data_IF_418789325971
#
_entry.id   IF_418789325971
#
_cell.length_a   1.000
_cell.length_b   1.000
_cell.length_c   1.000
_cell.angle_alpha   90.00
_cell.angle_beta   90.00
_cell.angle_gamma   90.00
#
_symmetry.space_group_name_H-M   'P 1'
#
loop_
_entity.id
_entity.type
_entity.pdbx_description
1 polymer ?
#
# COMPACT_ATOMS: atom_id res chain seq x y z
N UNK A 1 2.89 26.01 20.63
CA UNK A 1 2.52 24.63 20.66
C UNK A 1 2.49 23.81 19.34
N UNK A 2 3.15 23.05 19.31
CA UNK A 2 3.50 22.40 18.08
C UNK A 2 2.44 21.13 18.58
N UNK A 3 1.22 21.07 17.45
CA UNK A 3 0.57 20.02 17.52
C UNK A 3 1.39 18.45 17.46
N UNK A 4 0.98 17.75 18.65
CA UNK A 4 1.05 16.49 19.17
C UNK A 4 1.35 16.09 17.36
N UNK A 5 2.27 14.95 16.95
CA UNK A 5 2.25 14.33 16.07
C UNK A 5 1.40 12.61 16.16
N UNK A 6 0.50 12.72 16.71
CA UNK A 6 -0.51 11.35 16.63
C UNK A 6 -1.19 11.24 15.34
N UNK A 7 -1.31 10.03 14.53
CA UNK A 7 -2.02 9.57 13.70
C UNK A 7 -2.76 10.12 13.23
N UNK A 8 -2.86 10.85 12.07
CA UNK A 8 -4.00 11.82 11.72
C UNK A 8 -5.16 11.21 11.70
N UNK A 9 -5.85 11.49 12.79
CA UNK A 9 -7.29 10.71 13.04
C UNK A 9 -8.47 12.16 12.55
N UNK A 10 -9.33 11.28 12.76
CA UNK A 10 -10.28 11.78 11.71
C UNK A 10 -11.11 12.68 12.98
N UNK A 11 -11.57 13.81 13.11
CA UNK A 11 -12.26 15.00 13.67
C UNK A 11 -13.13 13.70 14.32
N UNK A 12 -13.64 13.81 15.57
CA UNK A 12 -14.50 12.94 16.60
C UNK A 12 -15.81 12.62 15.81
N UNK A 13 -16.34 13.68 15.54
CA UNK A 13 -17.62 13.94 14.90
C UNK A 13 -17.42 13.31 13.28
N UNK A 14 -16.51 13.23 12.57
CA UNK A 14 -16.49 12.50 11.42
C UNK A 14 -16.37 11.16 11.67
N UNK A 15 -15.51 10.91 12.48
CA UNK A 15 -15.16 9.36 12.28
C UNK A 15 -16.82 8.78 12.90
N UNK A 16 -17.40 9.32 13.72
CA UNK A 16 -18.74 9.11 14.56
C UNK A 16 -19.70 8.92 13.45
N UNK A 17 -19.72 9.55 12.34
CA UNK A 17 -20.50 9.82 10.84
C UNK A 17 -20.12 8.70 10.28
N UNK A 18 -18.45 8.64 10.35
CA UNK A 18 -18.39 7.49 9.20
C UNK A 18 -18.53 5.72 9.59
N UNK A 19 -18.78 5.99 10.87
CA UNK A 19 -19.03 4.73 12.36
C UNK A 19 -20.53 4.53 11.54
N UNK A 20 -21.34 5.27 12.19
CA UNK A 20 -22.91 5.05 12.06
C UNK A 20 -23.36 4.48 10.91
N UNK A 21 -22.28 5.25 9.63
CA UNK A 21 -22.92 4.97 8.15
C UNK A 21 -22.73 3.81 8.05
N UNK A 22 -21.34 2.93 8.31
CA UNK A 22 -20.55 1.57 8.59
C UNK A 22 -21.31 0.86 8.75
N UNK A 23 -22.19 0.40 10.28
CA UNK A 23 -22.84 0.39 11.11
C UNK A 23 -24.33 0.14 10.42
N UNK A 24 -24.93 0.98 9.90
CA UNK A 24 -26.12 1.43 9.43
C UNK A 24 -26.34 0.46 8.27
N UNK A 25 -25.40 0.68 7.44
CA UNK A 25 -24.85 0.06 5.82
C UNK A 25 -24.87 -1.44 6.26
N UNK A 26 -23.91 -1.95 6.72
CA UNK A 26 -23.65 -3.29 7.45
C UNK A 26 -24.73 -4.21 8.39
N UNK A 27 -25.35 -3.54 9.12
CA UNK A 27 -26.25 -4.68 9.81
C UNK A 27 -27.36 -4.47 9.19
N UNK A 28 -27.48 -3.63 8.51
CA UNK A 28 -29.28 -3.73 7.69
C UNK A 28 -28.72 -4.19 6.61
N UNK A 29 -27.88 -5.05 6.23
CA UNK A 29 -27.41 -5.72 4.94
C UNK A 29 -27.57 -4.78 3.27
N UNK A 30 -27.69 -3.41 3.75
CA UNK A 30 -27.73 -2.49 2.58
C UNK A 30 -26.44 -2.36 1.68
N UNK A 31 -25.33 -2.49 2.60
CA UNK A 31 -24.35 -2.68 1.92
C UNK A 31 -23.66 -3.93 1.17
N UNK A 32 -24.60 -4.92 0.99
CA UNK A 32 -24.76 -6.26 0.03
C UNK A 32 -25.47 -5.47 -1.09
N UNK A 33 -26.29 -4.73 -1.08
CA UNK A 33 -26.92 -3.64 -2.19
C UNK A 33 -26.25 -2.86 -2.86
N UNK A 34 -25.58 -2.07 -2.26
CA UNK A 34 -24.85 -0.97 -2.39
C UNK A 34 -23.76 -1.43 -3.53
N UNK A 35 -22.78 -2.71 -3.20
CA UNK A 35 -22.02 -3.28 -3.61
C UNK A 35 -22.73 -4.17 -4.95
N UNK A 36 -23.62 -4.79 -4.77
CA UNK A 36 -24.43 -5.41 -6.41
C UNK A 36 -24.85 -4.44 -7.07
N UNK A 37 -25.00 -3.32 -7.20
CA UNK A 37 -25.22 -2.05 -7.92
C UNK A 37 -24.53 -1.17 -8.22
N UNK A 38 -23.33 -1.11 -7.72
CA UNK A 38 -22.35 0.01 -7.68
C UNK A 38 -21.31 -1.24 -8.77
N UNK A 39 -20.59 -2.15 -8.49
CA UNK A 39 -20.03 -2.97 -9.65
C UNK A 39 -21.24 -3.99 -10.35
N UNK A 40 -22.22 -4.01 -9.90
CA UNK A 40 -23.24 -4.92 -11.26
C UNK A 40 -22.62 -6.35 -10.97
N UNK A 41 -22.55 -6.50 -9.70
CA UNK A 41 -21.93 -8.08 -9.75
C UNK A 41 -23.34 -8.74 -8.63
N UNK A 42 -23.14 -10.43 -8.93
CA UNK A 42 -24.06 -10.75 -7.75
C UNK A 42 -23.79 -10.49 -6.48
N UNK A 43 -24.89 -10.65 -5.34
CA UNK A 43 -25.46 -10.31 -4.03
C UNK A 43 -23.88 -10.56 -3.47
N UNK A 44 -23.46 -12.24 -3.42
CA UNK A 44 -22.76 -13.26 -2.95
C UNK A 44 -22.04 -13.50 -3.52
N UNK A 45 -20.72 -14.37 -3.41
CA UNK A 45 -19.55 -14.98 -3.79
C UNK A 45 -18.81 -14.36 -4.74
N UNK A 46 -18.70 -13.07 -3.92
CA UNK A 46 -17.54 -11.84 -4.63
C UNK A 46 -16.31 -11.85 -4.21
N UNK A 47 -15.17 -11.84 -5.33
CA UNK A 47 -13.66 -11.74 -4.66
C UNK A 47 -13.39 -10.35 -4.48
N UNK A 48 -12.93 -9.97 -3.26
CA UNK A 48 -12.05 -9.08 -2.82
C UNK A 48 -10.42 -8.95 -2.55
N UNK A 49 -10.13 -8.17 -2.82
CA UNK A 49 -8.18 -7.98 -2.24
C UNK A 49 -7.82 -6.85 -1.16
N UNK A 50 -7.21 -7.21 -0.08
CA UNK A 50 -6.63 -5.93 0.56
C UNK A 50 -5.58 -6.23 0.67
N UNK A 51 -4.62 -5.04 0.69
CA UNK A 51 -2.73 -4.61 0.56
C UNK A 51 -2.78 -4.26 1.75
N UNK A 52 -1.64 -4.12 2.38
CA UNK A 52 -0.84 -3.10 3.58
C UNK A 52 0.49 -3.24 2.94
N UNK A 53 0.88 -2.21 4.07
CA UNK A 53 2.11 -2.19 3.62
C UNK A 53 3.54 -2.37 4.96
N UNK A 54 3.46 -1.95 5.98
CA UNK A 54 4.26 -1.56 6.56
C UNK A 54 3.32 -2.62 8.32
N UNK A 55 3.53 -3.49 8.64
CA UNK A 55 2.69 -3.62 9.87
C UNK A 55 4.30 -3.50 11.05
N UNK A 56 3.65 -2.56 12.09
CA UNK A 56 4.87 -2.34 12.84
C UNK A 56 4.22 -2.60 14.35
N UNK A 57 4.83 -2.49 15.73
CA UNK A 57 4.26 -3.09 16.99
C UNK A 57 3.69 -1.64 17.34
N UNK A 58 3.93 -0.17 16.67
CA UNK A 58 2.98 0.89 17.36
C UNK A 58 2.68 1.79 16.02
N UNK A 59 2.16 2.43 15.59
CA UNK A 59 1.54 3.00 14.36
C UNK A 59 2.03 4.55 14.88
N UNK A 60 1.62 4.60 15.97
CA UNK A 60 1.82 5.80 16.60
C UNK A 60 3.39 6.07 16.51
N UNK A 61 4.22 5.51 17.08
CA UNK A 61 5.47 5.39 18.09
C UNK A 61 5.84 5.32 16.08
N UNK A 62 5.94 4.98 15.12
CA UNK A 62 6.29 4.65 14.29
C UNK A 62 6.24 5.93 13.08
N UNK A 63 4.81 6.74 13.53
CA UNK A 63 4.69 8.35 12.44
C UNK A 63 5.38 9.33 13.15
N UNK A 64 5.90 9.06 15.00
CA UNK A 64 6.36 10.10 15.53
C UNK A 64 7.94 9.87 15.22
N UNK A 65 8.38 8.55 14.90
CA UNK A 65 9.42 8.51 14.18
C UNK A 65 9.82 8.98 12.81
N UNK A 66 8.77 9.39 12.13
CA UNK A 66 8.30 9.90 11.03
C UNK A 66 8.52 8.81 9.53
N UNK A 67 7.71 7.48 10.12
CA UNK A 67 7.09 6.85 8.94
C UNK A 67 6.19 7.82 8.67
N UNK A 68 5.21 7.10 7.32
CA UNK A 68 4.29 7.74 6.56
C UNK A 68 2.72 6.90 7.28
N UNK A 69 1.98 7.69 8.06
CA UNK A 69 0.80 7.26 8.38
C UNK A 69 -0.16 6.55 7.88
N UNK A 70 -0.22 6.67 6.52
CA UNK A 70 -0.84 6.07 5.75
C UNK A 70 -0.29 4.58 5.13
N UNK A 71 1.08 4.20 5.54
CA UNK A 71 1.63 2.37 5.10
C UNK A 71 0.96 1.67 6.48
N UNK A 72 1.05 2.14 7.70
CA UNK A 72 1.30 1.73 9.01
C UNK A 72 0.04 0.72 9.60
N UNK A 73 0.29 0.15 10.05
CA UNK A 73 -0.56 -0.91 10.71
C UNK A 73 0.03 -1.46 11.75
N UNK A 74 -0.86 -1.21 13.25
CA UNK A 74 0.05 -2.00 14.50
C UNK A 74 -0.22 -3.00 14.52
N UNK A 75 0.77 -3.86 15.04
CA UNK A 75 0.62 -5.08 15.19
C UNK A 75 -0.56 -5.91 15.82
N UNK A 76 -0.91 -5.35 16.48
CA UNK A 76 -2.47 -5.86 17.65
C UNK A 76 -3.63 -5.79 17.07
N UNK A 77 -3.55 -4.39 15.89
CA UNK A 77 -4.76 -4.00 15.00
C UNK A 77 -5.18 -4.79 14.10
N UNK A 78 -3.66 -5.13 13.46
CA UNK A 78 -3.98 -6.05 12.19
C UNK A 78 -4.52 -7.85 12.33
N UNK A 79 -4.05 -8.21 13.53
CA UNK A 79 -4.02 -9.34 14.25
C UNK A 79 -6.00 -9.64 14.48
N UNK A 80 -6.27 -8.42 14.60
CA UNK A 80 -7.71 -8.08 15.16
C UNK A 80 -8.41 -8.17 13.48
N UNK A 81 -8.07 -7.08 12.69
CA UNK A 81 -8.79 -6.78 11.74
C UNK A 81 -8.83 -9.03 10.73
N UNK A 82 -7.55 -9.27 10.72
CA UNK A 82 -7.72 -10.75 10.34
C UNK A 82 -9.10 -11.61 10.83
N UNK A 83 -8.30 -11.65 12.40
CA UNK A 83 -9.99 -12.09 12.67
C UNK A 83 -11.18 -11.79 12.14
N UNK A 84 -11.40 -10.29 12.02
CA UNK A 84 -12.71 -10.03 12.09
C UNK A 84 -12.96 -10.28 10.12
N UNK A 85 -12.07 -10.10 9.04
CA UNK A 85 -12.22 -10.42 7.65
C UNK A 85 -12.42 -12.01 7.90
N UNK A 86 -11.34 -12.88 8.25
CA UNK A 86 -11.91 -14.21 8.63
C UNK A 86 -13.11 -14.43 8.77
N UNK A 87 -13.86 -13.91 10.16
CA UNK A 87 -15.24 -13.91 10.51
C UNK A 87 -16.65 -13.69 9.51
N UNK A 88 -16.24 -12.97 8.41
CA UNK A 88 -16.97 -12.17 7.03
C UNK A 88 -16.63 -13.11 5.83
N UNK A 89 -14.95 -13.08 5.28
CA UNK A 89 -14.61 -13.88 4.39
C UNK A 89 -14.17 -15.01 4.44
N UNK A 90 -14.27 -15.78 2.94
CA UNK A 90 -13.21 -16.89 3.22
C UNK A 90 -11.82 -16.25 2.65
N UNK A 91 -10.50 -16.86 3.12
CA UNK A 91 -9.35 -16.71 2.94
C UNK A 91 -8.77 -17.13 1.49
N UNK A 92 -8.19 -16.27 0.38
CA UNK A 92 -7.80 -17.11 -0.97
C UNK A 92 -6.01 -16.70 -0.85
N UNK A 93 -5.42 -17.76 -1.43
CA UNK A 93 -4.07 -17.63 -2.10
C UNK A 93 -4.61 -16.79 -3.30
N UNK A 94 -3.69 -15.58 -3.86
CA UNK A 94 -3.43 -15.69 -4.96
C UNK A 94 -3.71 -16.18 -6.43
N UNK A 95 -3.08 -16.99 -6.32
CA UNK A 95 -3.13 -18.29 -7.49
C UNK A 95 -4.93 -18.60 -7.20
N UNK A 96 -5.33 -19.03 -6.40
CA UNK A 96 -7.04 -19.15 -6.63
C UNK A 96 -7.94 -17.68 -7.10
N UNK A 97 -7.40 -16.65 -6.94
CA UNK A 97 -7.81 -15.99 -7.05
C UNK A 97 -8.07 -14.96 -8.78
N UNK A 98 -6.59 -16.04 -9.23
CA UNK A 98 -6.26 -15.69 -10.62
C UNK A 98 -7.60 -16.50 -11.17
N UNK A 99 -7.46 -18.34 -10.49
CA UNK A 99 -9.04 -19.30 -11.00
C UNK A 99 -10.08 -18.79 -11.24
N UNK A 100 -10.36 -17.55 -10.30
CA UNK A 100 -11.69 -17.25 -10.09
C UNK A 100 -12.14 -16.43 -11.22
N UNK A 101 -11.21 -14.85 -11.44
CA UNK A 101 -11.10 -14.37 -12.76
C UNK A 101 -10.84 -15.17 -13.97
N UNK A 102 -10.36 -15.60 -13.79
CA UNK A 102 -10.37 -16.72 -14.92
C UNK A 102 -11.59 -18.13 -15.64
N UNK A 103 -12.64 -17.93 -14.49
CA UNK A 103 -13.78 -18.89 -14.50
C UNK A 103 -13.38 -20.33 -14.16
N UNK A 104 -12.04 -20.84 -13.77
CA UNK A 104 -11.95 -22.25 -13.12
C UNK A 104 -11.83 -22.47 -11.64
N UNK A 105 -12.10 -21.28 -11.18
CA UNK A 105 -12.74 -21.91 -9.91
C UNK A 105 -14.36 -20.99 -9.24
N UNK A 106 -15.09 -21.74 -8.30
CA UNK A 106 -16.10 -20.95 -8.15
C UNK A 106 -16.28 -20.90 -6.58
N UNK A 107 -16.40 -19.70 -5.72
CA UNK A 107 -16.63 -19.24 -4.65
C UNK A 107 -18.09 -19.55 -3.69
N UNK A 108 -17.99 -20.35 -2.66
CA UNK A 108 -18.88 -20.44 -2.02
C UNK A 108 -19.50 -19.63 -1.01
N UNK A 109 -18.73 -18.64 -0.64
CA UNK A 109 -18.91 -17.02 -0.11
C UNK A 109 -18.63 -16.28 -0.56
N UNK A 110 -18.21 -14.65 -0.19
CA UNK A 110 -17.46 -13.47 -0.28
C UNK A 110 -15.72 -14.33 0.01
N UNK A 111 -14.86 -13.84 -0.93
CA UNK A 111 -13.50 -14.48 -0.51
C UNK A 111 -12.60 -13.00 -0.81
N UNK A 112 -11.34 -12.99 0.17
CA UNK A 112 -10.45 -12.05 0.25
C UNK A 112 -8.80 -12.65 -0.14
N UNK A 113 -8.36 -12.25 -0.82
CA UNK A 113 -6.94 -12.16 -0.48
C UNK A 113 -6.31 -11.05 0.02
N UNK A 114 -5.24 -11.52 0.76
CA UNK A 114 -4.50 -10.58 2.06
C UNK A 114 -3.27 -10.54 0.88
N UNK A 115 -2.73 -9.28 1.11
CA UNK A 115 -1.42 -8.63 0.17
C UNK A 115 -0.55 -8.01 0.67
N UNK A 116 0.40 -7.76 0.61
CA UNK A 116 1.60 -6.79 1.54
C UNK A 116 2.46 -6.32 0.29
N UNK A 117 3.15 -5.07 0.18
CA UNK A 117 3.50 -4.24 -1.03
C UNK A 117 4.84 -4.22 -0.26
N UNK A 118 5.77 -3.58 -1.11
CA UNK A 118 7.06 -2.83 -0.58
C UNK A 118 8.25 -4.17 -0.11
N UNK A 119 8.09 -4.61 0.73
CA UNK A 119 8.95 -5.44 1.48
C UNK A 119 9.54 -4.91 2.78
N UNK A 120 8.85 -4.06 3.47
CA UNK A 120 9.25 -3.46 4.84
C UNK A 120 9.09 -4.84 5.96
N UNK A 121 10.60 -4.48 6.95
CA UNK A 121 10.85 -5.62 7.49
C UNK A 121 9.82 -6.28 8.85
N UNK A 122 8.92 -5.22 8.89
CA UNK A 122 7.87 -5.13 9.81
C UNK A 122 6.53 -6.47 9.19
N UNK A 123 6.96 -7.21 8.14
CA UNK A 123 6.11 -7.93 7.37
C UNK A 123 6.79 -9.00 8.05
N UNK A 124 8.19 -9.26 7.75
CA UNK A 124 8.44 -10.72 8.83
C UNK A 124 8.14 -10.65 10.38
N UNK A 125 8.59 -9.19 10.91
CA UNK A 125 8.59 -8.93 12.23
C UNK A 125 7.27 -9.39 13.11
N UNK A 126 6.27 -9.07 12.37
CA UNK A 126 4.85 -8.91 13.14
C UNK A 126 4.05 -9.36 12.10
N UNK A 127 4.07 -9.13 10.40
CA UNK A 127 2.78 -9.93 10.40
C UNK A 127 2.53 -11.56 9.76
N UNK A 128 4.15 -11.66 9.27
CA UNK A 128 3.85 -13.42 8.85
C UNK A 128 3.84 -13.96 10.06
N UNK A 129 4.39 -13.82 11.27
CA UNK A 129 3.80 -14.59 12.78
C UNK A 129 1.98 -15.02 13.00
N UNK A 130 1.61 -13.87 12.58
CA UNK A 130 0.45 -14.07 13.05
C UNK A 130 -0.78 -14.53 11.47
N UNK A 131 -0.16 -14.33 10.67
CA UNK A 131 -0.88 -14.93 9.38
C UNK A 131 -0.25 -16.81 9.45
N UNK A 132 0.90 -16.99 9.99
CA UNK A 132 1.40 -18.39 10.21
C UNK A 132 -0.06 -19.31 11.22
N UNK A 133 0.53 -18.32 12.44
CA UNK A 133 -0.38 -18.93 13.18
C UNK A 133 -1.75 -19.17 12.93
N UNK A 134 -2.79 -18.34 12.37
CA UNK A 134 -4.12 -18.16 11.76
C UNK A 134 -4.44 -19.13 10.45
N UNK A 135 -2.96 -19.60 9.70
CA UNK A 135 -3.05 -20.35 8.59
C UNK A 135 -3.93 -19.50 7.49
N UNK A 136 -3.87 -18.40 7.36
CA UNK A 136 -3.83 -17.32 6.17
C UNK A 136 -2.86 -17.02 5.11
N UNK A 137 -3.57 -17.70 3.60
CA UNK A 137 -2.69 -17.49 2.65
C UNK A 137 -2.31 -15.58 2.83
N UNK A 138 -1.01 -15.51 2.06
CA UNK A 138 -0.47 -14.34 1.86
C UNK A 138 0.36 -14.45 0.60
N UNK A 139 0.19 -13.12 0.03
CA UNK A 139 1.58 -12.95 -1.09
C UNK A 139 2.00 -11.71 -0.64
N UNK A 140 3.18 -11.31 -0.67
CA UNK A 140 4.44 -10.30 -0.32
C UNK A 140 4.91 -9.62 -1.83
N UNK A 141 4.72 -8.73 -1.99
CA UNK A 141 5.15 -8.36 -3.44
C UNK A 141 6.91 -7.46 -2.78
N UNK A 142 7.92 -7.96 -3.32
CA UNK A 142 8.97 -7.08 -2.91
C UNK A 142 9.30 -5.80 -4.31
N UNK A 143 9.78 -4.95 -3.70
CA UNK A 143 11.01 -4.80 -4.41
C UNK A 143 12.23 -5.07 -4.26
N UNK A 144 13.05 -5.48 -5.47
CA UNK A 144 13.94 -6.70 -5.36
C UNK A 144 15.58 -5.91 -5.29
N UNK A 145 15.68 -4.53 -5.65
CA UNK A 145 16.94 -3.89 -4.82
C UNK A 145 17.04 -3.40 -3.60
N UNK A 146 15.40 -3.58 -3.02
CA UNK A 146 15.79 -2.72 -1.91
C UNK A 146 15.85 -3.99 -0.85
N UNK A 147 15.84 -5.25 -1.02
CA UNK A 147 15.77 -6.41 0.24
C UNK A 147 16.93 -6.49 0.49
N UNK A 148 17.49 -6.89 1.81
CA UNK A 148 18.08 -6.75 2.39
C UNK A 148 19.57 -5.40 2.45
N UNK A 149 19.01 -4.60 2.34
CA UNK A 149 19.58 -3.33 2.12
C UNK A 149 19.21 -2.32 3.03
N UNK A 150 19.87 -1.21 3.73
CA UNK A 150 19.20 0.04 3.91
C UNK A 150 18.64 0.86 3.15
N UNK A 151 18.32 1.01 1.96
CA UNK A 151 17.89 1.86 1.46
C UNK A 151 16.09 2.12 1.51
N UNK A 152 15.84 3.25 1.12
CA UNK A 152 14.21 3.92 1.84
C UNK A 152 13.92 4.43 0.21
N UNK A 153 12.56 3.71 0.34
CA UNK A 153 12.16 4.71 -0.81
C UNK A 153 12.09 5.95 -0.93
N UNK A 154 11.85 6.91 -2.05
CA UNK A 154 12.19 8.56 -1.95
C UNK A 154 10.60 9.21 -1.52
N UNK A 155 9.68 8.08 -1.53
CA UNK A 155 8.72 9.05 -0.39
C UNK A 155 8.73 9.14 0.88
N UNK A 156 9.44 7.58 1.41
CA UNK A 156 9.47 7.46 2.85
C UNK A 156 10.52 8.86 3.24
N UNK A 157 11.72 8.76 2.30
CA UNK A 157 12.93 9.62 2.64
C UNK A 157 12.56 11.37 2.85
N UNK A 158 11.84 11.76 1.75
CA UNK A 158 10.70 13.08 1.21
C UNK A 158 9.85 13.15 2.50
N UNK A 159 9.32 12.35 3.18
CA UNK A 159 7.99 12.58 4.62
C UNK A 159 9.18 12.57 5.62
N UNK A 160 10.27 12.02 5.95
CA UNK A 160 11.20 11.44 7.32
C UNK A 160 11.66 12.89 7.33
N UNK A 161 12.02 13.73 6.15
CA UNK A 161 13.44 14.53 6.24
C UNK A 161 12.21 16.00 6.19
N UNK A 162 10.93 15.95 5.60
CA UNK A 162 9.75 17.49 5.84
C UNK A 162 9.36 17.18 7.36
N UNK A 163 9.13 16.28 8.03
CA UNK A 163 8.72 15.94 9.25
C UNK A 163 9.32 16.53 10.02
N UNK A 164 10.83 15.90 10.35
CA UNK A 164 12.11 16.82 10.59
C UNK A 164 12.17 18.09 10.71
N UNK A 165 12.24 18.29 9.60
CA UNK A 165 12.15 19.68 9.27
C UNK A 165 11.22 20.58 10.19
N UNK A 166 10.02 20.59 10.16
CA UNK A 166 8.89 21.18 10.93
C UNK A 166 8.64 20.72 12.39
N UNK A 167 9.47 19.53 12.57
CA UNK A 167 9.96 19.39 14.20
C UNK A 167 11.21 20.71 14.78
N UNK A 168 11.90 20.71 13.77
CA UNK A 168 13.01 22.04 13.94
C UNK A 168 12.60 23.04 13.54
N UNK A 169 11.47 23.51 13.16
CA UNK A 169 10.94 24.39 12.87
C UNK A 169 11.42 25.33 11.57
N UNK A 170 12.23 24.27 10.62
CA UNK A 170 13.03 24.68 9.78
C UNK A 170 12.09 25.42 8.51
N UNK A 171 12.15 26.42 8.10
CA UNK A 171 11.22 26.95 6.91
C UNK A 171 11.55 26.41 5.35
N UNK A 172 10.54 24.84 5.45
CA UNK A 172 10.74 24.50 4.45
C UNK A 172 10.33 24.58 2.96
N UNK A 173 9.68 26.07 3.26
CA UNK A 173 9.50 26.59 1.54
C UNK A 173 10.56 27.57 1.36
N UNK A 174 11.47 27.74 2.66
CA UNK A 174 12.74 28.55 1.88
C UNK A 174 13.54 27.88 1.60
N UNK A 175 13.30 26.57 1.90
CA UNK A 175 14.79 25.25 1.46
C UNK A 175 14.24 24.93 0.08
N UNK A 176 12.73 24.90 -0.08
CA UNK A 176 12.71 25.07 -1.65
C UNK A 176 13.04 25.90 -2.27
N UNK A 177 13.12 27.12 -1.88
CA UNK A 177 13.24 28.38 -3.22
C UNK A 177 14.76 28.30 -3.11
N UNK A 178 15.54 27.86 -2.38
CA UNK A 178 16.92 27.73 -2.78
C UNK A 178 17.85 27.00 -3.48
N UNK A 179 17.00 26.19 -4.23
CA UNK A 179 17.29 24.63 -5.62
C UNK A 179 16.95 24.76 -6.18
N UNK A 180 15.38 25.11 -6.47
CA UNK A 180 14.72 24.78 -7.45
C UNK A 180 14.95 25.69 -8.84
N UNK A 181 15.62 25.89 -9.80
CA UNK A 181 15.78 26.76 -10.60
C UNK A 181 14.95 26.66 -11.39
N UNK A 182 13.85 25.89 -11.65
CA UNK A 182 12.77 25.84 -12.98
C UNK A 182 11.85 25.65 -12.51
N UNK A 183 10.73 25.84 -13.47
CA UNK A 183 9.40 26.08 -13.13
C UNK A 183 8.53 27.06 -12.07
N UNK A 184 7.61 27.37 -12.41
CA UNK A 184 7.39 28.45 -11.07
C UNK A 184 6.65 27.92 -10.21
N UNK A 185 7.08 28.25 -8.79
CA UNK A 185 7.07 28.07 -7.49
C UNK A 185 5.41 27.69 -7.35
N UNK A 186 5.70 26.55 -7.50
CA UNK A 186 3.90 25.56 -7.06
C UNK A 186 3.33 26.17 -5.62
N UNK A 187 2.92 27.02 -5.29
CA UNK A 187 2.77 26.75 -3.37
C UNK A 187 2.25 26.39 -2.57
N UNK A 188 3.18 25.94 -2.02
CA UNK A 188 2.87 24.57 -1.26
C UNK A 188 2.25 25.40 -0.25
N UNK A 189 0.90 24.21 0.03
CA UNK A 189 -0.41 24.68 0.80
C UNK A 189 -0.45 24.02 2.21
N UNK A 190 0.10 22.80 1.72
CA UNK A 190 0.08 21.41 2.90
C UNK A 190 0.74 22.34 4.32
N UNK A 191 -0.08 21.96 4.99
CA UNK A 191 0.13 22.37 7.01
C UNK A 191 0.82 20.98 7.63
N UNK A 192 0.64 19.62 6.76
CA UNK A 192 1.45 18.78 7.46
C UNK A 192 2.31 17.73 7.02
N UNK A 193 3.35 17.54 7.57
CA UNK A 193 3.94 16.66 6.49
C UNK A 193 3.83 15.75 5.32
N UNK A 194 2.22 15.31 5.79
CA UNK A 194 1.92 14.19 4.45
C UNK A 194 1.29 15.25 3.43
N UNK A 195 0.42 16.57 3.52
CA UNK A 195 0.84 17.23 2.30
C UNK A 195 1.48 17.86 1.51
N UNK A 196 2.24 18.00 2.49
CA UNK A 196 3.65 18.87 2.02
C UNK A 196 4.58 17.94 0.84
N UNK A 197 4.11 16.65 1.38
CA UNK A 197 5.60 15.02 0.98
C UNK A 197 4.58 15.11 -0.35
N UNK A 198 3.12 14.97 -0.48
CA UNK A 198 2.52 14.63 -1.76
C UNK A 198 2.48 15.81 -2.38
N UNK A 199 2.71 16.51 -2.25
CA UNK A 199 2.37 18.30 -2.81
C UNK A 199 3.89 18.50 -3.46
N UNK A 200 4.79 17.88 -3.09
CA UNK A 200 6.02 18.00 -3.48
C UNK A 200 6.62 16.71 -4.68
N UNK A 201 6.10 15.57 -4.12
CA UNK A 201 5.88 14.33 -5.44
C UNK A 201 5.49 14.51 -6.65
N UNK A 202 4.06 15.53 -6.42
CA UNK A 202 3.32 15.35 -7.33
C UNK A 202 3.81 16.31 -7.95
N UNK A 203 4.57 17.08 -8.16
CA UNK A 203 4.84 18.39 -8.78
C UNK A 203 6.17 18.57 -9.89
N UNK A 204 7.32 17.66 -8.73
CA UNK A 204 8.86 17.78 -9.09
C UNK A 204 8.84 16.48 -9.49
N UNK A 205 10.60 16.88 -10.43
CA UNK A 205 10.80 15.63 -11.57
C UNK A 205 11.64 15.12 -10.67
N UNK A 206 12.18 13.33 -10.60
CA UNK A 206 13.57 13.00 -10.06
C UNK A 206 14.11 13.88 -9.70
N UNK A 207 15.10 14.13 -10.60
CA UNK A 207 16.58 15.04 -10.43
C UNK A 207 16.24 16.48 -9.13
N UNK A 208 14.80 17.28 -9.11
CA UNK A 208 14.25 17.81 -8.31
C UNK A 208 14.53 17.15 -7.11
N UNK A 209 13.76 16.20 -6.95
CA UNK A 209 13.55 15.43 -5.49
C UNK A 209 14.86 14.91 -5.18
N UNK A 210 15.71 14.19 -5.70
CA UNK A 210 16.83 14.19 -5.56
C UNK A 210 17.78 15.17 -4.86
N UNK A 211 17.86 16.39 -5.52
CA UNK A 211 18.21 17.83 -5.17
C UNK A 211 17.81 18.04 -3.70
N UNK A 212 16.13 18.12 -3.36
CA UNK A 212 15.84 18.58 -2.36
C UNK A 212 16.03 17.55 -1.02
N UNK A 213 16.30 16.40 -1.51
CA UNK A 213 16.49 15.40 -0.30
C UNK A 213 17.78 15.73 -0.04
N UNK A 214 19.05 15.97 -0.48
CA UNK A 214 20.38 16.23 -0.39
C UNK A 214 20.33 17.50 0.13
N UNK A 215 19.72 18.58 -0.33
CA UNK A 215 19.83 19.78 0.92
C UNK A 215 18.93 19.96 1.93
N UNK A 216 17.80 19.17 2.64
CA UNK A 216 17.19 19.23 3.69
C UNK A 216 18.15 18.11 3.92
N UNK A 217 18.66 17.04 4.07
CA UNK A 217 19.54 16.50 5.15
C UNK A 217 20.99 17.34 5.17
N UNK A 218 21.45 18.19 4.34
CA UNK A 218 22.29 19.07 4.51
C UNK A 218 22.16 19.92 5.69
N UNK A 219 20.96 20.49 5.72
CA UNK A 219 20.39 21.53 6.22
C UNK A 219 20.05 20.72 8.10
N UNK A 220 19.47 19.94 8.13
CA UNK A 220 19.02 19.08 9.14
C UNK A 220 20.63 17.96 9.87
N UNK A 221 21.40 18.28 9.11
CA UNK A 221 22.74 17.37 9.51
C UNK A 221 22.63 16.20 9.77
N UNK A 222 21.71 15.29 8.92
CA UNK A 222 21.45 14.14 9.03
C UNK A 222 22.11 13.13 7.98
N UNK A 223 22.55 11.86 7.97
CA UNK A 223 23.19 10.94 7.30
C UNK A 223 22.04 9.96 7.17
N UNK A 224 22.08 9.04 6.24
CA UNK A 224 21.35 7.95 5.99
C UNK A 224 21.44 7.18 7.38
N UNK A 225 22.14 6.98 8.23
CA UNK A 225 21.95 6.39 9.71
C UNK A 225 20.76 6.79 10.09
N UNK A 226 20.21 7.79 10.01
CA UNK A 226 18.80 8.75 10.65
C UNK A 226 17.42 8.01 10.59
N UNK A 227 17.17 6.99 9.81
CA UNK A 227 16.05 6.71 9.42
C UNK A 227 15.43 6.04 10.13
N UNK A 228 14.31 5.90 10.34
CA UNK A 228 13.41 4.56 11.72
C UNK A 228 13.53 3.53 11.36
N UNK A 229 14.15 2.71 12.50
CA UNK A 229 14.27 1.02 12.24
C UNK A 229 12.94 0.44 11.88
N UNK A 230 11.77 0.51 12.20
CA UNK A 230 11.25 -0.23 11.66
C UNK A 230 10.79 0.55 9.83
N UNK A 231 11.45 1.45 9.42
CA UNK A 231 11.61 1.54 8.23
C UNK A 231 12.42 0.76 6.99
N UNK A 232 13.32 -0.12 7.97
CA UNK A 232 14.41 -0.98 7.14
C UNK A 232 13.57 -2.40 6.32
N UNK A 233 13.94 -2.85 5.61
CA UNK A 233 13.72 -3.95 4.25
C UNK A 233 14.09 -4.84 4.67
N UNK A 234 13.01 -5.64 4.67
CA UNK A 234 13.15 -7.25 4.82
C UNK A 234 14.42 -8.24 4.57
N UNK A 235 15.52 -9.07 5.16
CA UNK A 235 16.76 -9.74 4.50
C UNK A 235 16.30 -10.54 3.40
N UNK A 236 16.95 -11.08 2.55
CA UNK A 236 16.84 -12.02 1.78
C UNK A 236 16.85 -13.54 2.40
N UNK A 237 17.19 -13.51 4.06
CA UNK A 237 17.23 -14.93 4.93
C UNK A 237 15.99 -14.80 5.41
N UNK A 238 15.00 -13.23 5.25
CA UNK A 238 14.00 -13.48 6.48
C UNK A 238 12.50 -13.95 5.28
N UNK A 239 13.14 -13.69 4.09
CA UNK A 239 12.15 -14.04 3.17
C UNK A 239 12.14 -15.45 2.35
N UNK A 240 13.49 -16.23 2.69
CA UNK A 240 13.12 -17.31 2.31
C UNK A 240 12.99 -18.58 3.58
N UNK A 241 12.79 -17.39 4.78
CA UNK A 241 12.23 -18.29 6.14
C UNK A 241 10.68 -18.15 5.59
N UNK A 242 10.06 -17.36 5.26
CA UNK A 242 9.03 -17.06 5.12
C UNK A 242 8.57 -18.19 3.93
N UNK A 243 9.39 -17.78 2.59
CA UNK A 243 8.95 -18.98 1.26
C UNK A 243 8.90 -20.59 1.91
N UNK A 244 9.80 -20.70 2.79
CA UNK A 244 10.05 -22.14 3.23
C UNK A 244 9.04 -22.52 4.07
N UNK A 245 8.05 -21.66 4.11
CA UNK A 245 6.65 -22.04 5.31
C UNK A 245 5.76 -22.05 4.57
N UNK A 246 5.59 -21.53 2.98
CA UNK A 246 4.36 -21.64 2.28
C UNK A 246 3.98 -20.04 2.15
N UNK A 247 4.55 -18.76 2.51
CA UNK A 247 4.01 -17.66 1.87
C UNK A 247 4.23 -17.31 0.17
N UNK A 248 2.99 -16.77 -0.15
CA UNK A 248 3.46 -16.44 -1.84
C UNK A 248 4.59 -15.18 -1.90
N UNK A 249 5.25 -15.12 -2.53
CA UNK A 249 6.01 -13.75 -3.53
C UNK A 249 5.70 -13.84 -4.57
N UNK A 250 5.62 -12.24 -4.82
CA UNK A 250 5.12 -11.64 -6.19
C UNK A 250 6.45 -10.83 -6.30
N UNK A 251 6.61 -9.83 -7.54
CA UNK A 251 7.46 -8.65 -7.99
C UNK A 251 6.57 -7.62 -7.11
N UNK A 252 6.86 -6.59 -6.74
CA UNK A 252 6.85 -5.34 -6.97
C UNK A 252 7.78 -4.46 -7.60
N UNK A 253 8.25 -4.41 -8.89
CA UNK A 253 9.57 -3.93 -9.20
C UNK A 253 10.45 -4.17 -9.09
N UNK A 254 11.56 -3.60 -9.14
CA UNK A 254 13.13 -3.92 -8.62
C UNK A 254 13.25 -2.72 -7.70
N UNK A 255 13.07 -1.07 -8.48
CA UNK A 255 13.80 -0.31 -7.47
C UNK A 255 12.68 0.61 -7.50
N UNK A 256 11.16 -0.26 -7.33
CA UNK A 256 9.61 0.81 -7.03
C UNK A 256 9.64 1.65 -8.17
N UNK A 257 9.78 1.35 -9.69
CA UNK A 257 9.82 2.46 -11.16
C UNK A 257 7.89 2.32 -11.13
N UNK A 258 8.07 3.56 -11.30
CA UNK A 258 6.51 4.23 -12.20
C UNK A 258 6.60 3.83 -13.13
N UNK A 259 5.88 2.27 -14.05
CA UNK A 259 6.03 1.74 -15.09
C UNK A 259 5.68 2.58 -15.70
N UNK A 260 4.68 3.24 -15.80
CA UNK A 260 4.17 4.48 -16.83
C UNK A 260 4.80 5.32 -17.05
N UNK A 261 6.23 6.08 -16.61
CA UNK A 261 6.32 7.31 -16.56
C UNK A 261 8.03 7.05 -17.04
N UNK A 262 8.57 5.95 -17.58
CA UNK A 262 9.38 5.26 -17.81
C UNK A 262 9.29 4.91 -19.57
N UNK A 263 10.40 4.53 -20.39
CA UNK A 263 10.68 4.14 -21.54
C UNK A 263 10.23 2.63 -21.33
N UNK A 264 9.40 2.17 -22.63
CA UNK A 264 8.93 1.21 -22.33
C UNK A 264 9.76 0.11 -22.43
N UNK A 265 11.02 0.01 -23.01
CA UNK A 265 12.51 -0.83 -22.80
C UNK A 265 12.78 -0.81 -21.55
N UNK A 266 12.70 0.25 -20.77
CA UNK A 266 13.25 0.53 -18.99
C UNK A 266 11.89 -0.39 -18.38
N UNK A 267 10.75 -0.08 -19.06
CA UNK A 267 9.65 -0.98 -18.12
C UNK A 267 9.96 -2.50 -18.48
N UNK A 268 10.70 -2.81 -19.19
CA UNK A 268 10.28 -4.33 -19.79
C UNK A 268 11.78 -5.20 -18.92
N UNK A 269 12.63 -3.72 -18.74
CA UNK A 269 14.10 -4.29 -18.26
C UNK A 269 14.23 -4.59 -16.63
N UNK A 270 12.83 -3.16 -16.48
CA UNK A 270 12.65 -3.37 -14.70
C UNK A 270 11.85 -4.78 -14.43
N UNK A 271 11.08 -4.97 -14.86
CA UNK A 271 9.94 -6.10 -14.92
C UNK A 271 10.96 -7.96 -15.16
N UNK A 272 11.99 -7.64 -15.71
CA UNK A 272 12.20 -8.67 -16.08
C UNK A 272 13.50 -9.28 -15.05
N UNK A 273 14.48 -8.06 -14.41
CA UNK A 273 15.63 -8.24 -13.40
C UNK A 273 14.76 -8.16 -11.95
N UNK A 274 13.52 -7.68 -11.91
CA UNK A 274 13.06 -8.59 -10.55
C UNK A 274 12.62 -9.52 -10.11
N UNK A 275 12.14 -9.93 -11.34
CA UNK A 275 11.49 -11.69 -11.57
C UNK A 275 12.63 -12.55 -11.27
N UNK A 276 13.44 -12.22 -12.15
CA UNK A 276 14.94 -13.22 -12.39
C UNK A 276 15.27 -13.01 -11.06
N UNK A 277 15.53 -12.24 -10.43
CA UNK A 277 16.25 -11.84 -8.92
C UNK A 277 15.40 -13.05 -7.98
N UNK A 278 13.96 -12.47 -8.33
CA UNK A 278 13.21 -13.46 -7.08
C UNK A 278 13.03 -14.74 -7.58
N UNK A 279 13.18 -15.11 -8.66
CA UNK A 279 13.36 -16.65 -9.30
C UNK A 279 14.52 -17.09 -8.82
N UNK A 280 15.91 -16.90 -9.02
CA UNK A 280 16.73 -16.80 -8.50
C UNK A 280 17.41 -17.07 -7.02
N UNK A 281 16.83 -16.15 -6.16
CA UNK A 281 16.93 -16.09 -4.67
C UNK A 281 15.96 -17.30 -3.80
N UNK A 282 14.69 -16.99 -4.27
CA UNK A 282 13.64 -18.83 -3.89
C UNK A 282 13.31 -19.63 -4.61
N UNK A 283 14.11 -20.05 -5.69
CA UNK A 283 14.13 -21.33 -6.58
C UNK A 283 12.20 -21.13 -6.98
N UNK A 284 11.62 -20.61 -7.09
CA UNK A 284 10.40 -20.46 -7.55
C UNK A 284 9.71 -19.80 -8.57
N UNK A 285 8.88 -20.22 -9.08
CA UNK A 285 8.47 -19.06 -10.33
C UNK A 285 7.69 -18.00 -9.55
N UNK A 286 8.08 -16.61 -9.93
CA UNK A 286 7.55 -15.88 -10.00
C UNK A 286 6.30 -14.77 -11.42
N UNK A 287 5.38 -15.19 -10.71
CA UNK A 287 4.11 -14.93 -11.96
C UNK A 287 3.23 -14.14 -11.62
N UNK A 288 3.43 -13.47 -10.28
CA UNK A 288 2.45 -12.17 -9.80
C UNK A 288 3.00 -10.98 -9.90
N UNK A 289 2.47 -9.56 -9.82
CA UNK A 289 3.09 -8.34 -9.54
C UNK A 289 2.06 -7.69 -9.15
N UNK A 290 2.81 -6.48 -8.32
CA UNK A 290 1.93 -5.45 -8.32
C UNK A 290 2.75 -4.39 -8.74
N UNK A 291 1.45 -3.45 -9.50
CA UNK A 291 2.52 -2.42 -9.81
C UNK A 291 2.62 -1.24 -8.78
N UNK A 292 3.64 -0.56 -8.98
CA UNK A 292 4.40 0.39 -8.16
C UNK A 292 2.89 1.87 -8.16
N UNK A 293 2.65 2.13 -7.06
CA UNK A 293 0.96 3.02 -6.93
C UNK A 293 -0.25 2.40 -7.81
N UNK A 294 -0.14 1.33 -8.34
CA UNK A 294 -1.72 0.65 -8.99
C UNK A 294 -1.11 1.29 -10.43
N UNK A 295 -0.34 2.22 -10.44
CA UNK A 295 -0.25 2.65 -12.05
C UNK A 295 -0.25 1.70 -12.94
N UNK A 296 -0.78 1.61 -14.23
CA UNK A 296 -1.10 0.55 -15.16
C UNK A 296 -1.94 1.60 -16.52
N UNK A 297 -1.13 1.09 -17.52
CA UNK A 297 -1.46 1.73 -19.15
C UNK A 297 -1.26 0.45 -19.90
N UNK A 298 -2.02 0.04 -20.85
CA UNK A 298 -2.12 -0.95 -21.95
C UNK A 298 -0.46 -1.39 -22.25
N UNK A 299 0.59 -0.36 -22.66
CA UNK A 299 1.90 -0.95 -22.79
C UNK A 299 2.26 -1.48 -21.30
N UNK A 300 1.91 -1.13 -20.51
CA UNK A 300 2.44 -1.62 -18.94
C UNK A 300 1.97 -3.19 -19.11
N UNK A 301 0.69 -3.49 -18.95
CA UNK A 301 0.08 -4.70 -18.91
C UNK A 301 0.94 -5.77 -19.70
N UNK A 302 0.74 -5.14 -21.27
CA UNK A 302 1.42 -5.85 -22.70
C UNK A 302 2.93 -6.40 -21.94
N UNK A 303 3.76 -5.50 -21.07
CA UNK A 303 5.01 -5.45 -21.07
C UNK A 303 5.10 -6.40 -19.56
N UNK A 304 4.02 -6.67 -18.81
CA UNK A 304 3.74 -7.28 -17.76
C UNK A 304 3.63 -8.91 -18.29
N UNK A 305 3.02 -8.79 -18.97
CA UNK A 305 2.42 -10.33 -20.31
C UNK A 305 3.98 -10.95 -20.95
N UNK A 306 4.41 -10.25 -21.07
CA UNK A 306 5.91 -10.17 -22.02
C UNK A 306 6.85 -11.06 -21.37
N UNK A 307 7.15 -10.71 -20.04
CA UNK A 307 8.21 -11.03 -19.19
C UNK A 307 7.64 -12.26 -18.49
N UNK A 308 5.98 -12.49 -18.95
CA UNK A 308 5.52 -14.16 -18.17
C UNK A 308 5.21 -14.39 -16.73
N UNK A 309 4.51 -12.82 -16.14
CA UNK A 309 3.80 -12.82 -15.34
C UNK A 309 2.56 -13.13 -15.90
N UNK A 310 1.67 -13.64 -14.69
CA UNK A 310 0.54 -14.88 -14.60
C UNK A 310 -0.66 -13.44 -14.51
N UNK A 311 -0.37 -12.48 -13.65
CA UNK A 311 -1.42 -11.59 -12.91
C UNK A 311 -0.89 -10.13 -12.36
N UNK A 312 -1.31 -9.27 -12.38
CA UNK A 312 -0.96 -7.99 -11.85
C UNK A 312 -2.60 -7.47 -10.93
N UNK A 313 -1.60 -6.53 -9.66
CA UNK A 313 -2.51 -5.70 -8.89
C UNK A 313 -2.03 -4.53 -9.24
N UNK A 314 -3.39 -3.70 -8.84
CA UNK A 314 -3.42 -2.29 -8.94
C UNK A 314 -4.29 -1.85 -7.39
N UNK A 315 -4.19 -0.41 -7.30
CA UNK A 315 -4.66 0.09 -6.29
C UNK A 315 -6.36 0.61 -6.12
N UNK A 316 -6.76 0.05 -7.18
CA UNK A 316 -8.32 0.25 -7.69
C UNK A 316 -9.07 -0.33 -6.86
N UNK A 317 -10.09 0.01 -6.75
CA UNK A 317 -11.31 -0.33 -5.46
C UNK A 317 -12.10 -0.79 -6.67
N UNK A 318 -12.50 -2.31 -6.24
CA UNK A 318 -13.44 -3.23 -6.98
C UNK A 318 -13.95 -4.49 -6.65
N UNK A 319 -14.73 -4.99 -7.25
CA UNK A 319 -15.43 -6.37 -7.05
C UNK A 319 -14.32 -7.15 -8.06
N UNK A 320 -13.33 -8.18 -7.93
CA UNK A 320 -13.05 -8.58 -8.55
C UNK A 320 -13.73 -9.61 -9.43
N UNK A 321 -13.80 -9.93 -10.58
CA UNK A 321 -15.10 -10.63 -11.16
C UNK A 321 -14.28 -11.83 -12.49
N UNK A 322 -14.94 -12.59 -12.50
CA UNK A 322 -14.77 -13.78 -13.57
C UNK A 322 -15.28 -12.97 -15.13
N UNK A 323 -14.00 -12.76 -15.61
CA UNK A 323 -14.02 -12.30 -17.18
C UNK A 323 -13.40 -10.92 -16.78
N UNK A 324 -12.62 -10.36 -16.22
CA UNK A 324 -11.90 -9.93 -15.49
C UNK A 324 -10.19 -9.84 -15.89
N UNK A 325 -9.55 -8.96 -16.25
CA UNK A 325 -8.24 -9.28 -17.07
C UNK A 325 -7.42 -9.37 -15.45
N UNK A 326 -6.54 -10.95 -15.49
CA UNK A 326 -5.93 -10.51 -14.46
C UNK A 326 -4.44 -9.48 -14.46
N UNK A 327 -4.28 -8.91 -14.95
CA UNK A 327 -3.38 -7.97 -15.14
C UNK A 327 -4.46 -6.67 -14.27
N UNK A 328 -5.28 -7.12 -14.07
CA UNK A 328 -5.77 -5.31 -13.23
C UNK A 328 -6.83 -5.74 -12.08
N UNK A 329 -6.44 -6.94 -11.23
CA UNK A 329 -6.45 -7.17 -10.09
C UNK A 329 -6.71 -5.83 -9.34
N UNK A 330 -7.86 -5.51 -8.71
CA UNK A 330 -7.71 -4.19 -7.75
C UNK A 330 -7.98 -4.98 -6.27
N UNK A 331 -7.31 -3.70 -5.28
CA UNK A 331 -7.35 -4.39 -4.03
C UNK A 331 -7.40 -2.77 -3.02
N UNK A 332 -8.17 -3.09 -2.03
CA UNK A 332 -7.94 -1.98 -0.94
C UNK A 332 -7.06 -1.81 -0.15
N UNK A 333 -6.63 -0.98 -0.30
CA UNK A 333 -5.19 -0.35 0.76
C UNK A 333 -6.01 -0.03 1.93
N UNK A 334 -5.77 -1.29 3.23
CA UNK A 334 -5.79 -0.77 4.72
C UNK A 334 -4.44 -0.16 5.53
N UNK A 335 -5.07 0.43 6.37
CA UNK A 335 -3.67 1.07 7.38
C UNK A 335 -4.38 1.26 8.91
N UNK A 336 -3.79 1.93 9.47
CA UNK A 336 -4.21 1.94 11.02
C UNK A 336 -6.03 2.45 10.92
N UNK A 337 -6.10 3.50 10.14
CA UNK A 337 -7.28 4.71 10.67
C UNK A 337 -8.33 3.74 9.20
N UNK A 338 -8.26 2.57 8.72
CA UNK A 338 -9.36 1.40 8.20
C UNK A 338 -10.50 0.67 8.94
N UNK A 339 -9.77 0.53 10.19
CA UNK A 339 -10.34 -0.33 10.94
C UNK A 339 -11.06 0.35 12.36
N UNK A 340 -10.73 1.54 12.47
CA UNK A 340 -11.23 2.10 13.72
C UNK A 340 -12.50 2.54 13.38
N UNK A 341 -13.80 2.08 14.64
CA UNK A 341 -14.82 2.46 14.94
C UNK A 341 -14.96 3.78 15.79
N UNK A 342 -16.56 4.15 16.58
CA UNK A 342 -16.60 5.64 17.60
C UNK A 342 -15.48 5.67 18.47
N UNK A 343 -15.43 4.05 19.01
CA UNK A 343 -14.85 4.14 20.66
C UNK A 343 -13.34 4.01 20.26
N UNK A 344 -12.62 4.14 19.11
CA UNK A 344 -11.47 3.68 18.78
C UNK A 344 -10.69 2.39 19.58
N UNK A 345 -12.14 1.78 18.87
CA UNK A 345 -11.84 0.48 18.72
C UNK A 345 -11.73 -0.62 17.64
N UNK A 346 -10.84 -1.70 17.15
CA UNK A 346 -11.30 -2.16 15.92
C UNK A 346 -12.74 -2.66 15.54
N UNK A 347 -13.59 -2.42 14.06
CA UNK A 347 -14.80 -2.43 14.13
C UNK A 347 -15.00 -3.37 13.38
N UNK A 348 -15.87 -4.25 13.05
CA UNK A 348 -15.89 -5.18 11.61
C UNK A 348 -16.39 -4.69 10.87
N UNK A 349 -17.50 -3.93 11.13
CA UNK A 349 -18.38 -3.01 10.10
C UNK A 349 -18.13 -1.60 9.56
N UNK A 350 -16.42 -1.02 10.41
CA UNK A 350 -15.88 -0.42 9.37
C UNK A 350 -15.03 -1.37 8.04
N UNK A 351 -14.31 -2.63 9.03
CA UNK A 351 -13.37 -3.79 7.83
C UNK A 351 -14.31 -3.76 6.88
N UNK A 352 -15.26 -4.33 6.99
CA UNK A 352 -15.96 -4.92 6.04
C UNK A 352 -16.48 -3.99 5.23
N UNK A 353 -17.09 -2.48 5.62
CA UNK A 353 -17.71 -1.56 4.88
C UNK A 353 -16.16 -0.95 3.99
N UNK A 354 -15.04 -0.63 4.35
CA UNK A 354 -13.65 -0.40 3.69
C UNK A 354 -13.61 -1.14 3.05
N UNK A 355 -13.34 -2.72 2.81
CA UNK A 355 -13.05 -4.19 1.76
C UNK A 355 -14.09 -3.75 0.87
N UNK A 356 -15.73 -3.17 0.97
CA UNK A 356 -16.64 -3.21 0.06
C UNK A 356 -16.81 -1.76 -0.48
N UNK A 357 -15.93 -1.10 0.03
CA UNK A 357 -15.51 0.45 -0.56
C UNK A 357 -17.08 1.51 -0.39
N UNK A 358 -17.15 1.03 0.97
CA UNK A 358 -18.88 2.27 0.43
C UNK A 358 -18.23 3.30 1.26
N UNK A 359 -16.97 4.12 1.17
CA UNK A 359 -15.77 5.10 1.13
C UNK A 359 -15.85 5.71 0.07
N UNK A 360 -15.65 4.72 -1.27
CA UNK A 360 -14.83 5.22 -2.41
C UNK A 360 -15.77 5.98 -3.43
N UNK A 361 -17.28 6.31 -3.04
CA UNK A 361 -18.14 7.21 -3.61
C UNK A 361 -17.48 8.98 -4.15
N UNK A 362 -17.47 8.57 -5.44
CA UNK A 362 -17.28 9.21 -6.15
C UNK A 362 -15.76 9.59 -6.77
N UNK A 363 -14.71 8.60 -6.41
CA UNK A 363 -13.46 8.22 -6.50
C UNK A 363 -13.32 8.24 -8.13
N UNK A 364 -14.28 7.75 -8.94
CA UNK A 364 -13.90 7.36 -10.00
C UNK A 364 -13.96 7.87 -11.44
N UNK A 365 -12.82 7.94 -12.44
CA UNK A 365 -13.14 8.57 -13.33
C UNK A 365 -11.55 9.79 -13.60
N UNK A 366 -10.36 9.34 -12.96
CA UNK A 366 -9.21 10.09 -13.83
C UNK A 366 -7.71 9.82 -12.98
N UNK A 367 -6.85 8.64 -13.02
CA UNK A 367 -5.45 8.73 -12.19
C UNK A 367 -5.37 10.11 -11.43
N UNK A 368 -5.86 10.20 -10.17
CA UNK A 368 -4.71 11.03 -9.13
C UNK A 368 -4.29 10.17 -8.22
N UNK A 369 -2.95 10.76 -8.30
CA UNK A 369 -2.33 9.64 -7.15
C UNK A 369 -2.41 10.62 -5.89
N UNK A 370 -3.42 11.32 -5.74
CA UNK A 370 -3.44 12.12 -4.77
C UNK A 370 -3.87 11.80 -3.35
N UNK A 371 -4.39 10.65 -3.26
CA UNK A 371 -5.10 9.85 -2.30
C UNK A 371 -4.52 8.41 -1.29
N UNK A 372 -3.44 8.61 -1.72
CA UNK A 372 -2.18 7.76 -1.23
C UNK A 372 -0.84 7.80 -0.75
N UNK A 373 -0.77 9.65 -0.90
CA UNK A 373 0.07 10.15 -0.55
C UNK A 373 -0.23 11.14 0.06
#
# INVERSE_FOLDING_TARGET
MIPETRLPSLPPFRRWMKSALAGGAYYSGLLDLYVQFRDRCPAQNRLFMVGYHAVVESAEEAAEAGMMPQQLMSRALFEKEIDQIGSHFDFLSIDQAVEFVEGKRQLKRDSVVVTFDDGYKGIYDHAYPILKRKGVPAIFYLCTDYVGTSRHFDHDRLFFLIHKAMQESLPIEAVLRQRITMNPTVPIRGTSPLEITREVLEHYWKEELTALVALLQEKLCLGEEGFPADAMMVSWEEVDAMAREGMHFGSHTASHCLLTEVEPTAALEELRRSKETLETRLGIKTVHLAYPDGRVNASVAEAAQACGYRSACTTAHRVNKIGLSPYLLGRELLWENSAWGWSSKCSKAMIVSQIKGLFKIGQDKKYPISNYF
#
